data_IF_733417496014
#
_entry.id   IF_733417496014
#
_cell.length_a   1.000
_cell.length_b   1.000
_cell.length_c   1.000
_cell.angle_alpha   90.00
_cell.angle_beta   90.00
_cell.angle_gamma   90.00
#
_symmetry.space_group_name_H-M   'P 1'
#
loop_
_entity.id
_entity.type
_entity.pdbx_description
1 polymer ?
#
# COMPACT_ATOMS: atom_id res chain seq x y z
N UNK A 1 -11.01 -9.86 15.21
CA UNK A 1 -10.81 -9.16 16.08
C UNK A 1 -9.11 -9.17 15.76
N UNK A 2 -9.10 -7.98 15.55
CA UNK A 2 -7.71 -7.19 15.22
C UNK A 2 -6.48 -7.37 16.08
N UNK A 3 -5.56 -7.84 15.75
CA UNK A 3 -4.21 -8.00 16.38
C UNK A 3 -4.26 -6.39 17.22
N UNK A 4 -4.31 -6.10 17.89
CA UNK A 4 -4.22 -5.05 18.43
C UNK A 4 -3.71 -5.34 19.51
N UNK A 5 -2.90 -6.18 20.01
CA UNK A 5 -2.59 -6.88 21.62
C UNK A 5 -1.55 -6.38 21.72
N UNK A 6 -0.23 -6.56 20.66
CA UNK A 6 1.23 -6.63 20.86
C UNK A 6 1.65 -5.03 20.03
N UNK A 7 1.13 -3.98 19.54
CA UNK A 7 1.95 -2.99 19.45
C UNK A 7 1.80 -2.27 20.75
N UNK A 8 2.73 -2.71 21.77
CA UNK A 8 3.08 -1.79 22.93
C UNK A 8 4.67 -1.62 22.25
N UNK A 9 5.46 -0.28 22.21
CA UNK A 9 6.15 0.26 21.98
C UNK A 9 6.29 1.14 20.95
N UNK A 10 7.61 1.36 20.53
CA UNK A 10 8.45 2.71 19.44
C UNK A 10 7.78 2.36 17.71
N UNK A 11 7.79 0.87 17.74
CA UNK A 11 6.92 0.71 16.64
C UNK A 11 5.82 0.22 16.52
N UNK A 12 4.94 0.93 15.60
CA UNK A 12 3.48 0.98 15.36
C UNK A 12 3.54 -0.24 14.09
N UNK A 13 4.06 -1.07 13.33
CA UNK A 13 4.40 -1.78 12.72
C UNK A 13 4.82 -2.99 13.21
N UNK A 14 4.79 -3.91 12.43
CA UNK A 14 5.37 -5.76 12.95
C UNK A 14 6.26 -6.36 11.94
N UNK A 15 7.27 -7.03 12.37
CA UNK A 15 7.75 -8.08 11.35
C UNK A 15 6.90 -8.81 10.60
N UNK A 16 6.87 -8.69 9.46
CA UNK A 16 6.06 -9.45 8.42
C UNK A 16 6.47 -10.97 8.19
N UNK A 17 5.84 -12.06 8.15
CA UNK A 17 7.04 -13.01 7.31
C UNK A 17 7.17 -12.90 5.89
N UNK A 18 8.22 -13.70 5.51
CA UNK A 18 8.54 -13.66 4.29
C UNK A 18 8.17 -15.32 3.66
N UNK A 19 7.17 -15.55 2.92
CA UNK A 19 6.53 -16.96 2.61
C UNK A 19 6.67 -17.75 1.31
N UNK A 20 7.20 -18.95 1.79
CA UNK A 20 8.02 -19.16 0.31
C UNK A 20 6.04 -19.78 -0.59
N UNK A 21 5.81 -19.45 -1.89
CA UNK A 21 5.09 -19.68 -2.32
C UNK A 21 5.34 -21.04 -2.86
N UNK A 22 4.71 -22.45 -2.77
CA UNK A 22 4.65 -23.37 -3.92
C UNK A 22 3.77 -22.88 -5.34
N UNK A 23 2.33 -22.47 -4.70
CA UNK A 23 1.57 -22.60 -6.66
C UNK A 23 2.32 -21.63 -7.40
N UNK A 24 2.70 -20.66 -6.50
CA UNK A 24 3.21 -19.13 -7.45
C UNK A 24 4.89 -19.23 -8.10
N UNK A 25 5.85 -20.31 -6.98
CA UNK A 25 6.70 -20.97 -7.26
C UNK A 25 6.93 -21.60 -8.83
N UNK A 26 5.10 -22.96 -8.73
CA UNK A 26 5.16 -24.04 -9.86
C UNK A 26 4.75 -23.30 -10.83
N UNK A 27 3.62 -21.82 -10.89
CA UNK A 27 3.35 -21.14 -12.03
C UNK A 27 4.47 -20.31 -12.90
N UNK A 28 5.43 -19.71 -11.71
CA UNK A 28 6.67 -19.23 -12.38
C UNK A 28 7.78 -19.91 -12.94
N UNK A 29 7.70 -20.89 -12.53
CA UNK A 29 9.39 -21.95 -12.71
C UNK A 29 10.21 -21.34 -12.18
N UNK A 30 10.46 -20.43 -10.89
CA UNK A 30 11.55 -20.07 -10.02
C UNK A 30 11.06 -19.72 -8.55
N UNK A 31 12.03 -19.91 -7.79
CA UNK A 31 11.31 -19.39 -6.19
C UNK A 31 10.56 -18.07 -5.82
N UNK A 32 9.39 -18.63 -5.60
CA UNK A 32 8.83 -17.24 -5.27
C UNK A 32 8.43 -16.92 -3.64
N UNK A 33 8.44 -15.85 -3.05
CA UNK A 33 8.44 -15.78 -1.85
C UNK A 33 7.78 -14.01 -1.68
N UNK A 34 6.74 -14.31 -1.11
CA UNK A 34 5.29 -13.64 -0.55
C UNK A 34 5.89 -12.86 1.08
N UNK A 35 6.05 -11.45 0.97
CA UNK A 35 6.60 -10.71 1.88
C UNK A 35 4.85 -10.07 2.35
N UNK A 36 4.48 -10.49 3.55
CA UNK A 36 3.25 -10.45 4.27
C UNK A 36 2.80 -9.52 4.52
N UNK A 37 2.58 -8.44 4.02
CA UNK A 37 2.18 -6.80 4.66
C UNK A 37 0.60 -6.74 4.85
N UNK A 38 0.13 -8.07 4.54
CA UNK A 38 -1.51 -8.24 4.26
C UNK A 38 -1.68 -8.26 5.82
N UNK A 39 -0.73 -8.78 6.63
CA UNK A 39 -0.88 -9.22 7.97
C UNK A 39 -0.51 -7.79 8.86
N UNK A 40 -0.05 -6.94 8.74
CA UNK A 40 0.12 -5.47 9.44
C UNK A 40 -0.85 -5.29 10.38
N UNK A 41 -0.41 -4.55 11.38
CA UNK A 41 -1.56 -4.24 12.31
C UNK A 41 -2.55 -2.88 11.15
N UNK A 42 -4.31 -2.92 11.04
CA UNK A 42 -4.67 -2.55 10.19
C UNK A 42 -4.73 -2.78 9.00
N UNK A 43 -3.93 -4.33 8.44
CA UNK A 43 -4.21 -4.98 7.13
C UNK A 43 -3.56 -4.45 6.12
N UNK A 44 -2.32 -3.45 6.11
CA UNK A 44 -1.77 -2.85 5.35
C UNK A 44 -0.49 -2.61 5.55
N UNK A 45 0.70 -2.44 4.62
CA UNK A 45 2.04 -2.13 4.37
C UNK A 45 2.05 -0.72 4.91
N UNK A 46 0.67 0.20 4.89
CA UNK A 46 0.65 2.15 5.21
C UNK A 46 1.09 2.01 6.83
N UNK A 47 0.57 0.81 7.78
CA UNK A 47 1.41 0.79 9.40
C UNK A 47 2.73 1.39 9.34
N UNK A 48 3.48 0.63 8.45
CA UNK A 48 5.12 1.05 8.28
C UNK A 48 5.24 2.17 8.27
N UNK A 49 4.94 3.06 7.39
CA UNK A 49 5.31 4.33 6.98
C UNK A 49 4.49 5.41 7.50
N UNK A 50 3.45 5.11 7.73
CA UNK A 50 2.77 6.20 8.42
C UNK A 50 2.39 6.03 10.13
N UNK A 51 3.05 5.14 10.38
CA UNK A 51 3.18 4.70 12.08
C UNK A 51 4.71 5.47 12.09
N UNK A 52 5.63 5.53 11.40
CA UNK A 52 6.97 6.33 11.32
C UNK A 52 6.40 7.59 11.46
N UNK A 53 5.50 8.13 10.38
CA UNK A 53 5.36 10.00 10.82
C UNK A 53 4.65 10.07 11.65
N UNK A 54 3.76 9.19 11.96
CA UNK A 54 2.83 9.21 13.62
C UNK A 54 3.90 9.60 14.72
N UNK A 55 4.55 8.57 14.63
CA UNK A 55 5.80 8.14 16.12
C UNK A 55 6.61 9.82 15.77
N UNK A 56 6.92 10.19 15.05
CA UNK A 56 7.90 11.36 15.06
C UNK A 56 7.22 12.83 15.69
N UNK A 57 5.80 12.84 14.74
CA UNK A 57 4.52 13.82 15.50
C UNK A 57 4.04 13.35 17.31
N UNK A 58 4.07 12.78 17.74
CA UNK A 58 4.10 11.97 19.32
C UNK A 58 5.12 12.68 20.08
N UNK A 59 6.28 12.61 19.15
CA UNK A 59 7.89 12.89 19.88
C UNK A 59 7.94 14.31 19.87
N UNK A 60 7.75 15.05 18.67
CA UNK A 60 7.52 16.60 19.06
C UNK A 60 6.59 16.95 19.66
N UNK A 61 5.83 16.25 20.19
CA UNK A 61 4.27 16.66 20.94
C UNK A 61 3.27 17.24 20.71
N UNK A 62 3.08 16.63 19.40
CA UNK A 62 1.64 16.39 18.85
C UNK A 62 0.54 15.57 19.52
N UNK A 63 -0.49 16.33 19.73
CA UNK A 63 -1.17 15.38 20.79
C UNK A 63 -2.84 15.20 19.42
N UNK A 64 -2.39 15.42 18.36
CA UNK A 64 -3.86 15.26 17.65
C UNK A 64 -3.51 14.84 16.41
N UNK A 65 -3.74 13.73 15.78
CA UNK A 65 -3.23 13.51 14.56
C UNK A 65 -4.99 13.83 13.97
N UNK A 66 -4.76 14.30 12.31
CA UNK A 66 -5.75 14.31 11.22
C UNK A 66 -5.41 13.69 9.92
N UNK A 67 -6.20 13.32 9.59
CA UNK A 67 -6.15 12.43 8.11
C UNK A 67 -7.51 12.93 7.41
N UNK A 68 -7.55 12.78 5.64
CA UNK A 68 -8.73 12.97 5.06
C UNK A 68 -8.93 11.52 4.35
N UNK A 69 -8.55 10.56 5.06
CA UNK A 69 -8.17 9.22 4.04
C UNK A 69 -9.44 7.95 5.24
N UNK A 70 -10.61 7.71 4.34
CA UNK A 70 -11.26 7.19 4.73
C UNK A 70 -11.22 5.24 4.34
N UNK A 71 -9.66 5.27 3.95
CA UNK A 71 -9.14 3.81 2.92
C UNK A 71 -7.69 3.43 4.27
N UNK A 72 -7.44 2.40 3.59
CA UNK A 72 -6.26 2.22 4.26
C UNK A 72 -5.33 2.84 4.97
N UNK A 73 -5.25 4.22 4.67
CA UNK A 73 -4.49 5.11 4.82
C UNK A 73 -4.48 5.99 6.31
N UNK A 74 -5.77 5.85 6.27
CA UNK A 74 -7.12 6.40 7.75
C UNK A 74 -6.74 5.50 8.58
N UNK A 75 -6.83 4.00 7.86
CA UNK A 75 -7.07 3.20 9.09
C UNK A 75 -5.01 2.73 9.84
N UNK A 76 -4.16 3.39 9.02
CA UNK A 76 -2.91 3.47 9.42
C UNK A 76 -3.12 4.32 10.35
N UNK A 77 -3.69 5.61 9.97
CA UNK A 77 -3.61 6.57 11.36
C UNK A 77 -4.07 6.43 12.53
N UNK A 78 -5.27 5.79 12.19
CA UNK A 78 -6.30 5.52 13.15
C UNK A 78 -5.69 4.45 14.10
N UNK A 79 -4.75 3.18 13.41
CA UNK A 79 -4.10 2.38 14.95
C UNK A 79 -2.86 2.97 15.17
N UNK A 80 -2.40 3.62 14.05
CA UNK A 80 -0.98 4.76 15.24
C UNK A 80 -1.25 5.69 15.88
N UNK A 81 -2.43 6.09 16.01
CA UNK A 81 -3.18 7.14 17.01
C UNK A 81 -3.42 6.30 18.50
N UNK A 82 -3.80 4.97 17.56
CA UNK A 82 -4.48 4.10 19.61
C UNK A 82 -3.30 3.81 19.80
N UNK A 83 -2.49 3.11 19.54
CA UNK A 83 -0.93 2.66 19.59
C UNK A 83 -0.16 3.69 20.52
N UNK A 84 -0.44 4.70 20.12
CA UNK A 84 0.73 5.55 20.39
C UNK A 84 -0.04 6.83 21.42
N UNK A 85 -1.17 6.45 21.68
CA UNK A 85 -2.27 7.27 22.62
C UNK A 85 -2.38 8.68 22.21
N UNK A 86 -2.62 8.95 21.07
CA UNK A 86 -2.61 10.52 20.53
C UNK A 86 -3.99 10.15 19.65
N UNK A 87 -4.82 11.48 20.16
CA UNK A 87 -6.15 11.73 19.31
C UNK A 87 -5.81 11.28 18.00
N UNK A 88 -7.27 11.12 17.49
CA UNK A 88 -7.23 11.06 16.00
C UNK A 88 -8.47 11.46 15.20
N UNK A 89 -8.38 11.87 13.99
CA UNK A 89 -10.01 12.46 13.55
C UNK A 89 -9.82 12.39 12.46
N UNK A 90 -10.92 11.65 11.59
CA UNK A 90 -10.88 11.26 10.05
C UNK A 90 -11.61 12.51 9.59
N UNK A 91 -11.40 13.44 9.14
CA UNK A 91 -11.81 14.05 7.91
C UNK A 91 -12.61 13.24 6.65
N UNK A 92 -14.04 13.01 6.48
CA UNK A 92 -14.43 11.78 5.58
C UNK A 92 -15.26 13.45 4.68
N UNK A 93 -15.77 12.75 3.45
CA UNK A 93 -16.29 13.62 2.36
C UNK A 93 -17.83 12.78 2.62
N UNK A 94 -18.76 13.65 2.03
CA UNK A 94 -20.35 12.74 1.79
C UNK A 94 -20.15 12.11 0.92
N UNK A 95 -19.37 11.44 0.18
CA UNK A 95 -19.03 10.27 -0.74
C UNK A 95 -18.98 8.94 0.02
N UNK A 96 -17.82 9.20 1.87
CA UNK A 96 -17.38 8.33 2.28
C UNK A 96 -18.30 7.90 3.31
N UNK A 97 -19.46 8.11 3.15
CA UNK A 97 -20.60 7.97 4.55
C UNK A 97 -21.21 6.27 4.89
N UNK A 98 -20.91 5.78 3.33
CA UNK A 98 -20.83 4.38 3.26
C UNK A 98 -19.61 3.40 3.61
N UNK A 99 -18.49 4.50 4.02
CA UNK A 99 -17.32 3.82 4.25
C UNK A 99 -17.00 2.74 5.13
N UNK A 100 -16.80 1.64 4.63
CA UNK A 100 -16.52 -0.23 5.53
C UNK A 100 -15.71 0.18 6.55
N UNK A 101 -15.13 1.01 6.60
CA UNK A 101 -13.66 1.53 7.87
C UNK A 101 -14.60 2.23 8.80
N UNK A 102 -15.33 2.68 8.78
CA UNK A 102 -16.29 4.24 9.82
C UNK A 102 -16.77 3.05 11.27
N UNK A 103 -16.96 1.63 11.29
CA UNK A 103 -16.97 0.94 12.33
C UNK A 103 -15.95 0.52 13.08
N UNK A 104 -14.88 0.28 12.18
CA UNK A 104 -13.45 0.34 12.68
C UNK A 104 -13.00 1.40 13.66
N UNK A 105 -12.79 2.46 13.17
CA UNK A 105 -12.67 3.80 13.48
C UNK A 105 -13.37 3.91 14.20
N UNK A 106 -14.56 3.85 14.54
CA UNK A 106 -15.04 4.06 15.78
C UNK A 106 -14.99 2.95 16.96
N UNK A 107 -14.54 1.89 17.12
CA UNK A 107 -13.93 0.75 17.58
C UNK A 107 -12.08 1.14 17.98
N UNK A 108 -11.84 1.80 17.22
CA UNK A 108 -10.29 2.45 17.61
C UNK A 108 -10.16 3.96 18.66
N UNK A 109 -11.65 4.41 19.18
CA UNK A 109 -11.69 5.57 19.16
C UNK A 109 -11.70 6.69 18.37
N UNK A 110 -11.77 6.87 16.86
CA UNK A 110 -10.96 7.81 16.23
C UNK A 110 -12.19 8.66 16.31
N UNK A 111 -12.27 9.87 16.04
CA UNK A 111 -13.32 11.38 15.36
C UNK A 111 -13.55 11.11 14.40
N UNK A 112 -14.79 10.83 13.81
CA UNK A 112 -15.03 10.82 12.18
C UNK A 112 -15.82 12.19 11.80
N UNK A 113 -15.16 13.16 11.01
CA UNK A 113 -16.20 14.91 10.79
C UNK A 113 -16.45 14.70 9.09
N UNK A 114 -17.68 14.62 8.98
CA UNK A 114 -17.93 14.85 7.25
C UNK A 114 -17.89 16.27 7.02
N UNK A 115 -16.63 16.60 6.15
CA UNK A 115 -17.07 17.81 5.70
C UNK A 115 -16.61 17.82 3.94
N UNK A 116 -17.49 19.11 3.64
CA UNK A 116 -17.67 18.83 1.92
C UNK A 116 -18.26 17.76 1.16
N UNK A 117 -18.34 17.73 -0.68
CA UNK A 117 -19.02 16.81 -1.48
C UNK A 117 -18.13 16.01 -1.82
N UNK A 118 -16.92 16.17 -1.81
CA UNK A 118 -15.74 15.23 -2.66
C UNK A 118 -14.99 15.24 -1.73
N UNK A 119 -13.47 14.94 -1.55
CA UNK A 119 -12.71 14.52 -1.35
C UNK A 119 -11.62 15.66 -0.84
N UNK A 120 -11.38 16.18 -2.43
CA UNK A 120 -10.84 17.64 -1.69
C UNK A 120 -11.20 17.98 -0.81
N UNK A 121 -12.55 18.40 -0.70
CA UNK A 121 -12.94 19.52 0.45
C UNK A 121 -12.72 18.83 1.93
N UNK A 122 -12.74 17.91 1.76
CA UNK A 122 -12.29 16.69 3.42
C UNK A 122 -10.86 17.08 3.35
N UNK A 123 -10.17 17.05 2.53
CA UNK A 123 -8.67 17.17 3.06
C UNK A 123 -8.42 18.61 2.93
N UNK A 124 -8.68 19.66 2.22
CA UNK A 124 -8.30 20.94 2.60
C UNK A 124 -8.68 21.24 3.90
N UNK A 125 -10.21 20.89 4.40
CA UNK A 125 -10.43 20.86 5.66
C UNK A 125 -8.77 20.13 7.11
N UNK A 126 -9.13 18.74 6.20
CA UNK A 126 -7.99 18.17 7.19
C UNK A 126 -7.00 18.81 7.57
N UNK A 127 -6.64 19.62 6.42
CA UNK A 127 -4.85 20.07 6.21
C UNK A 127 -5.12 21.46 7.18
N UNK A 128 -6.48 22.02 7.39
CA UNK A 128 -6.84 23.57 7.83
C UNK A 128 -6.42 22.82 9.37
N UNK A 129 -7.29 21.91 10.42
CA UNK A 129 -7.67 20.92 11.30
C UNK A 129 -6.06 20.54 11.85
N UNK A 130 -5.21 19.92 10.63
CA UNK A 130 -3.58 19.54 11.12
C UNK A 130 -2.61 20.98 10.90
N UNK A 131 -2.91 22.03 10.85
CA UNK A 131 -2.26 23.23 10.91
C UNK A 131 -2.18 23.90 12.46
N UNK A 132 -3.41 23.25 13.36
CA UNK A 132 -3.56 23.93 15.06
C UNK A 132 -2.76 23.37 15.47
N UNK A 133 -2.36 24.26 16.93
CA UNK A 133 -1.01 23.95 17.82
C UNK A 133 -2.06 22.56 17.82
N UNK A 134 -0.79 21.65 18.48
CA UNK A 134 -0.78 20.83 18.61
C UNK A 134 -1.32 19.78 18.02
N UNK A 135 -1.65 19.91 16.83
CA UNK A 135 -2.50 18.59 15.84
C UNK A 135 -1.23 18.98 14.42
N UNK A 136 -1.41 17.91 13.71
CA UNK A 136 -0.54 17.64 12.58
C UNK A 136 -1.70 16.58 11.76
N UNK A 137 -1.26 17.14 10.40
CA UNK A 137 -1.83 16.93 9.29
C UNK A 137 -0.95 15.26 8.86
N UNK A 138 -1.60 14.06 8.76
CA UNK A 138 -0.80 12.63 8.12
C UNK A 138 -1.16 12.67 6.53
N UNK A 139 0.33 12.87 6.54
CA UNK A 139 0.02 12.59 4.81
C UNK A 139 0.10 11.00 4.20
N UNK A 140 -0.54 10.71 3.28
CA UNK A 140 -1.15 9.50 3.00
C UNK A 140 0.27 8.82 2.30
N UNK A 141 1.10 9.29 1.70
CA UNK A 141 2.06 8.20 0.67
C UNK A 141 3.25 9.71 0.70
N UNK A 142 3.10 10.42 0.06
CA UNK A 142 4.21 11.26 -0.23
C UNK A 142 5.46 12.09 0.63
N UNK A 143 6.15 11.23 1.70
CA UNK A 143 6.66 12.29 2.78
C UNK A 143 7.82 11.45 3.69
N UNK A 144 8.92 11.66 3.52
CA UNK A 144 10.49 11.25 3.83
C UNK A 144 10.36 10.49 5.03
N UNK A 145 9.50 10.49 5.87
CA UNK A 145 9.31 9.35 6.95
C UNK A 145 8.72 8.56 6.52
N UNK A 146 7.41 8.83 5.48
CA UNK A 146 6.41 6.94 5.29
C UNK A 146 7.61 6.37 4.52
N UNK A 147 8.42 7.53 3.29
CA UNK A 147 9.52 6.12 3.17
C UNK A 147 10.68 5.59 3.68
N UNK A 148 11.10 6.34 4.57
CA UNK A 148 11.69 5.78 5.52
C UNK A 148 11.25 4.29 6.41
N UNK A 149 9.87 4.46 7.13
CA UNK A 149 8.74 3.61 7.66
C UNK A 149 8.70 2.14 6.50
N UNK A 150 8.52 2.61 5.55
CA UNK A 150 8.49 1.63 4.19
C UNK A 150 9.43 0.71 3.74
N UNK A 151 11.02 1.72 3.73
CA UNK A 151 12.16 0.41 3.46
C UNK A 151 12.45 -0.32 4.72
N UNK A 152 11.34 -0.34 5.93
CA UNK A 152 11.81 -1.24 7.25
C UNK A 152 11.58 -2.86 6.49
N UNK A 153 10.24 -3.10 5.64
CA UNK A 153 10.22 -4.07 4.94
C UNK A 153 11.36 -4.94 4.57
N UNK A 154 12.18 -3.58 3.35
CA UNK A 154 13.67 -4.31 2.40
C UNK A 154 14.29 -5.07 3.63
N UNK A 155 14.61 -3.97 5.02
CA UNK A 155 15.44 -4.59 6.66
C UNK A 155 14.88 -5.85 6.85
N UNK A 156 14.04 -5.98 6.91
CA UNK A 156 12.98 -7.64 7.11
C UNK A 156 13.61 -8.25 6.17
N UNK A 157 13.49 -8.19 4.56
CA UNK A 157 13.86 -9.47 3.75
C UNK A 157 15.11 -9.54 3.62
N UNK A 158 16.16 -8.38 4.21
CA UNK A 158 17.87 -8.42 3.95
C UNK A 158 18.12 -9.41 5.31
N UNK A 159 17.08 -9.92 6.50
CA UNK A 159 17.15 -10.48 7.50
C UNK A 159 17.09 -11.57 7.47
N UNK A 160 15.56 -12.12 6.60
CA UNK A 160 15.35 -13.32 6.98
C UNK A 160 15.77 -14.16 5.26
N UNK A 161 16.71 -13.07 4.38
CA UNK A 161 17.16 -13.90 3.46
C UNK A 161 18.68 -13.44 4.29
N UNK A 162 18.89 -13.85 4.88
CA UNK A 162 20.53 -13.59 5.47
C UNK A 162 21.40 -12.64 4.57
N UNK A 163 21.33 -11.40 4.41
CA UNK A 163 21.77 -10.88 3.30
C UNK A 163 21.96 -11.06 1.42
N UNK A 164 21.26 -12.35 1.42
CA UNK A 164 21.39 -12.83 0.20
C UNK A 164 19.98 -11.87 -1.05
N UNK A 165 20.22 -11.37 -1.69
CA UNK A 165 19.67 -10.33 -2.80
C UNK A 165 18.60 -11.53 -3.38
N UNK A 166 16.92 -10.75 -3.59
CA UNK A 166 16.39 -11.65 -4.58
C UNK A 166 16.33 -10.95 -5.52
N UNK A 167 16.19 -12.29 -6.80
CA UNK A 167 16.51 -11.77 -8.09
C UNK A 167 15.58 -10.71 -8.62
N UNK A 168 14.41 -10.55 -8.39
CA UNK A 168 13.96 -9.23 -8.34
C UNK A 168 12.70 -8.85 -6.61
N UNK A 169 12.27 -7.87 -7.07
CA UNK A 169 10.89 -7.57 -5.99
C UNK A 169 9.88 -6.90 -7.07
N UNK A 170 8.66 -7.31 -6.53
CA UNK A 170 7.39 -6.80 -7.36
C UNK A 170 6.59 -6.59 -5.87
N UNK A 171 5.35 -5.51 -7.00
CA UNK A 171 5.13 -4.58 -5.68
C UNK A 171 4.11 -3.56 -6.89
N UNK A 172 2.97 -3.58 -6.45
CA UNK A 172 1.71 -2.37 -6.40
C UNK A 172 2.21 -0.81 -6.20
N UNK A 173 1.83 -0.53 -8.03
CA UNK A 173 2.18 0.98 -7.09
C UNK A 173 0.88 2.00 -7.38
N UNK A 174 0.64 3.00 -6.35
CA UNK A 174 -0.17 4.02 -6.37
C UNK A 174 0.12 5.19 -6.61
N UNK A 175 0.12 5.90 -5.61
CA UNK A 175 1.27 7.22 -5.33
C UNK A 175 2.58 7.51 -4.99
N UNK A 176 3.13 5.87 -4.99
CA UNK A 176 4.42 5.49 -4.99
C UNK A 176 5.30 5.23 -3.53
N UNK A 177 4.59 5.28 -3.08
CA UNK A 177 4.90 5.58 -1.66
C UNK A 177 5.53 4.27 -1.20
N UNK A 178 5.14 3.77 -1.63
CA UNK A 178 5.69 2.03 -1.43
C UNK A 178 6.81 2.28 -2.19
N UNK A 179 7.05 2.34 -2.98
CA UNK A 179 8.20 2.04 -4.57
C UNK A 179 9.37 2.96 -3.99
N UNK A 180 9.04 3.91 -3.33
CA UNK A 180 10.07 5.09 -2.29
C UNK A 180 10.56 4.21 -1.41
N UNK A 181 9.63 3.62 -0.53
CA UNK A 181 10.20 3.40 0.66
C UNK A 181 11.06 1.94 0.24
N UNK A 182 10.76 0.99 -1.07
CA UNK A 182 11.45 -0.65 -1.01
C UNK A 182 12.63 0.29 -1.93
N UNK A 183 12.76 1.37 -2.32
CA UNK A 183 14.14 1.92 -3.36
C UNK A 183 14.89 2.75 -2.26
N UNK A 184 14.60 3.27 -1.45
CA UNK A 184 15.04 3.56 -0.32
C UNK A 184 16.21 2.44 0.31
N UNK A 185 14.84 1.57 1.11
CA UNK A 185 15.54 0.30 1.67
C UNK A 185 16.83 -0.51 0.66
N UNK A 186 16.30 -0.72 -0.42
CA UNK A 186 17.10 -1.06 -1.20
C UNK A 186 19.02 -0.71 -1.62
N UNK A 187 18.88 0.67 -1.32
CA UNK A 187 20.08 1.49 -1.23
C UNK A 187 20.58 1.03 -0.45
N UNK A 188 19.70 1.31 1.29
CA UNK A 188 20.32 1.09 2.55
C UNK A 188 20.96 -0.18 2.83
N UNK A 189 20.67 -1.06 1.76
CA UNK A 189 20.87 -2.52 2.36
C UNK A 189 22.35 -3.12 1.01
N UNK A 190 22.42 -1.95 0.27
CA UNK A 190 23.34 -2.10 -0.88
C UNK A 190 22.81 -3.46 -2.02
N UNK A 191 21.72 -3.36 -1.77
CA UNK A 191 21.19 -4.04 -2.94
C UNK A 191 20.55 -3.16 -4.23
N UNK A 192 21.11 -1.80 -4.04
CA UNK A 192 20.40 -1.00 -5.55
C UNK A 192 20.30 -1.49 -7.35
N UNK A 193 20.95 -3.19 -7.24
CA UNK A 193 21.29 -3.73 -8.84
C UNK A 193 19.54 -4.64 -8.59
N UNK A 194 19.20 -4.58 -8.00
CA UNK A 194 18.26 -5.79 -7.42
C UNK A 194 17.04 -4.85 -8.56
N UNK A 195 16.46 -5.34 -9.75
CA UNK A 195 14.99 -5.04 -10.28
C UNK A 195 13.54 -4.79 -9.64
N UNK A 196 13.42 -4.21 -9.96
CA UNK A 196 11.89 -3.87 -9.11
C UNK A 196 10.75 -3.54 -9.89
N UNK A 197 10.11 -4.70 -10.19
CA UNK A 197 8.67 -4.11 -10.71
C UNK A 197 7.48 -4.19 -10.34
N UNK A 198 7.49 -2.22 -10.97
CA UNK A 198 6.35 -1.60 -10.11
C UNK A 198 5.12 -1.87 -10.96
N UNK A 199 4.53 -2.22 -10.80
CA UNK A 199 2.50 -3.02 -11.17
C UNK A 199 1.74 -1.54 -10.61
N UNK A 200 1.03 -1.68 -12.05
CA UNK A 200 -0.10 -0.78 -11.84
C UNK A 200 -1.20 -1.27 -12.88
N UNK A 201 -2.40 -0.72 -12.66
CA UNK A 201 -3.56 -1.28 -13.53
C UNK A 201 -3.71 -0.47 -14.95
N UNK A 202 -3.47 -0.95 -15.76
CA UNK A 202 -3.24 0.13 -17.47
C UNK A 202 -4.70 1.39 -17.35
N UNK A 203 -5.21 1.32 -16.10
CA UNK A 203 -5.89 2.23 -15.96
C UNK A 203 -5.50 3.62 -15.10
N UNK A 204 -4.60 3.10 -14.00
CA UNK A 204 -4.18 4.23 -13.08
C UNK A 204 -2.52 3.96 -13.25
N UNK A 205 -2.51 3.91 -14.76
CA UNK A 205 -0.60 3.89 -15.20
C UNK A 205 0.29 5.26 -15.10
N UNK A 206 -0.10 5.93 -13.88
CA UNK A 206 0.52 7.43 -13.95
C UNK A 206 1.78 7.33 -13.33
N UNK A 207 2.82 6.59 -12.91
CA UNK A 207 4.66 6.30 -12.91
C UNK A 207 4.84 5.61 -14.20
N UNK A 208 3.88 4.90 -14.81
CA UNK A 208 4.37 4.14 -16.34
C UNK A 208 4.23 5.41 -17.45
N UNK A 209 3.36 6.31 -17.21
CA UNK A 209 2.85 7.83 -17.84
C UNK A 209 4.13 8.94 -17.47
N UNK A 210 4.42 8.90 -16.63
CA UNK A 210 5.56 9.63 -15.96
C UNK A 210 7.06 9.23 -17.08
N UNK A 211 7.49 8.31 -16.35
CA UNK A 211 8.38 7.63 -17.06
C UNK A 211 8.80 7.53 -18.54
N UNK A 212 7.58 7.52 -19.58
CA UNK A 212 7.43 7.17 -20.77
C UNK A 212 7.48 8.73 -21.58
N UNK A 213 6.68 9.55 -20.51
CA UNK A 213 6.99 11.17 -21.56
C UNK A 213 7.50 12.33 -20.58
N UNK A 214 8.68 11.78 -19.56
CA UNK A 214 9.03 12.53 -19.02
C UNK A 214 8.02 13.95 -18.29
N UNK A 215 6.81 13.70 -17.76
CA UNK A 215 5.84 14.26 -17.57
C UNK A 215 5.24 14.08 -16.22
N UNK A 216 5.03 14.87 -15.01
CA UNK A 216 3.63 14.31 -13.87
C UNK A 216 2.51 15.09 -14.85
N UNK A 217 1.86 13.09 -14.16
CA UNK A 217 0.71 12.82 -15.37
C UNK A 217 -0.50 14.14 -14.13
N UNK A 218 -1.28 14.80 -15.35
CA UNK A 218 -2.17 15.33 -14.82
C UNK A 218 -3.51 14.35 -14.08
N UNK A 219 -3.52 14.57 -12.64
CA UNK A 219 -4.45 13.42 -12.55
C UNK A 219 -6.26 13.12 -13.17
N UNK A 220 -6.31 12.22 -13.89
CA UNK A 220 -7.19 11.79 -14.34
C UNK A 220 -7.84 10.85 -13.38
N UNK A 221 -9.44 11.07 -13.83
CA UNK A 221 -10.42 10.21 -13.13
C UNK A 221 -10.34 8.72 -13.05
N UNK A 222 -9.89 8.18 -12.10
CA UNK A 222 -9.43 6.69 -12.16
C UNK A 222 -10.76 6.30 -10.85
N UNK A 223 -11.19 5.21 -12.04
CA UNK A 223 -12.33 4.37 -11.69
C UNK A 223 -12.12 2.89 -11.32
N UNK A 224 -12.25 2.44 -10.49
CA UNK A 224 -12.19 0.89 -10.04
C UNK A 224 -13.30 0.41 -10.65
N UNK A 225 -13.32 -0.89 -11.20
CA UNK A 225 -14.39 -1.15 -11.69
C UNK A 225 -15.72 -1.31 -11.34
N UNK A 226 -15.61 -0.83 -9.82
CA UNK A 226 -16.61 -0.83 -8.68
C UNK A 226 -16.74 0.95 -8.02
N UNK A 227 -16.13 1.35 -8.74
CA UNK A 227 -15.99 2.52 -8.02
C UNK A 227 -15.02 2.81 -6.79
N UNK A 228 -14.48 1.83 -6.97
CA UNK A 228 -13.26 2.16 -5.67
C UNK A 228 -12.33 2.60 -6.44
N UNK A 229 -11.33 3.59 -6.05
CA UNK A 229 -10.56 4.20 -6.51
C UNK A 229 -8.95 3.45 -6.83
N UNK A 230 -9.03 2.11 -7.59
CA UNK A 230 -7.53 1.97 -7.69
C UNK A 230 -6.11 2.51 -7.54
N UNK A 231 -6.25 3.84 -7.13
CA UNK A 231 -4.92 4.41 -7.35
C UNK A 231 -5.22 5.98 -7.18
N UNK A 232 -4.30 6.75 -6.56
CA UNK A 232 -3.84 8.11 -6.47
C UNK A 232 -4.31 9.37 -7.58
N UNK A 233 -4.42 10.31 -7.83
CA UNK A 233 -4.42 11.55 -8.58
C UNK A 233 -3.19 11.99 -9.14
N UNK A 234 -2.57 11.09 -8.13
CA UNK A 234 -1.00 11.82 -8.48
C UNK A 234 0.13 10.60 -8.28
N UNK A 235 1.23 10.81 -8.81
CA UNK A 235 2.18 9.84 -8.21
C UNK A 235 4.05 10.49 -7.88
N UNK A 236 4.10 10.23 -6.62
CA UNK A 236 5.30 10.95 -6.04
C UNK A 236 6.28 11.19 -7.31
N UNK A 237 7.08 12.69 -7.20
CA UNK A 237 8.08 12.65 -7.35
C UNK A 237 9.52 11.86 -7.31
N UNK A 238 9.74 11.82 -6.34
CA UNK A 238 10.34 10.83 -5.66
C UNK A 238 10.40 9.52 -6.33
N UNK A 239 9.29 8.62 -5.91
CA UNK A 239 8.96 7.20 -7.01
C UNK A 239 9.49 7.71 -8.50
N UNK A 240 9.37 8.96 -9.23
CA UNK A 240 9.66 9.06 -10.51
C UNK A 240 10.97 8.89 -10.58
N UNK A 241 12.03 9.65 -9.33
CA UNK A 241 13.54 10.04 -9.61
C UNK A 241 14.14 8.68 -9.47
N UNK A 242 13.55 7.72 -8.02
CA UNK A 242 14.02 6.46 -8.16
C UNK A 242 14.14 5.91 -8.90
N UNK A 243 13.11 5.96 -10.47
CA UNK A 243 12.46 4.96 -11.23
C UNK A 243 13.86 4.71 -11.89
N UNK A 244 14.35 6.67 -11.99
CA UNK A 244 15.38 6.72 -13.03
C UNK A 244 16.87 6.41 -12.84
N UNK A 245 16.97 6.24 -10.95
CA UNK A 245 18.05 6.27 -10.91
C UNK A 245 18.48 4.49 -10.49
N UNK A 246 17.53 3.73 -10.33
CA UNK A 246 17.79 2.38 -9.79
C UNK A 246 16.70 1.66 -11.19
N UNK A 247 17.17 0.45 -11.64
CA UNK A 247 16.00 -0.37 -12.41
C UNK A 247 14.71 -0.86 -11.67
N UNK A 248 14.13 0.17 -11.86
CA UNK A 248 13.01 0.13 -12.04
C UNK A 248 12.40 0.13 -13.31
N UNK A 249 11.44 -1.11 -13.74
CA UNK A 249 11.01 -1.50 -14.76
C UNK A 249 9.31 -1.19 -14.33
N UNK A 250 8.39 -0.14 -15.09
CA UNK A 250 7.00 -0.52 -15.04
C UNK A 250 6.22 -1.31 -15.85
N UNK A 251 5.01 -2.02 -15.10
CA UNK A 251 4.50 -3.24 -15.82
C UNK A 251 2.93 -2.69 -15.72
N UNK A 252 2.28 -2.77 -16.68
CA UNK A 252 0.50 -2.39 -16.71
C UNK A 252 0.05 -3.93 -17.03
N UNK A 253 -1.14 -4.03 -15.83
CA UNK A 253 -1.75 -5.08 -15.11
C UNK A 253 -3.32 -4.78 -15.82
N UNK A 254 -4.10 -5.86 -16.84
CA UNK A 254 -5.41 -5.09 -17.06
C UNK A 254 -6.16 -5.28 -15.76
N UNK A 255 -7.33 -4.77 -15.37
CA UNK A 255 -8.23 -4.50 -14.51
C UNK A 255 -8.88 -6.18 -14.49
N UNK A 256 -9.37 -6.57 -15.62
CA UNK A 256 -9.90 -8.16 -15.87
C UNK A 256 -8.97 -9.39 -14.90
N UNK A 257 -7.77 -9.11 -15.29
CA UNK A 257 -6.68 -10.03 -14.58
C UNK A 257 -6.46 -9.16 -13.22
N UNK A 258 -6.32 -8.14 -12.69
CA UNK A 258 -6.40 -7.98 -11.60
C UNK A 258 -7.64 -8.37 -10.69
N UNK A 259 -8.61 -8.26 -11.04
CA UNK A 259 -10.04 -8.63 -10.30
C UNK A 259 -9.99 -10.36 -9.83
N UNK A 260 -9.38 -11.12 -11.22
CA UNK A 260 -9.46 -12.41 -11.33
C UNK A 260 -8.70 -13.20 -10.41
N UNK A 261 -7.26 -12.33 -10.09
CA UNK A 261 -6.37 -12.86 -9.30
C UNK A 261 -6.53 -12.49 -7.92
N UNK A 262 -7.70 -11.38 -7.46
CA UNK A 262 -7.63 -11.39 -5.93
C UNK A 262 -8.32 -13.18 -5.71
N UNK A 263 -9.47 -13.56 -6.89
CA UNK A 263 -9.81 -14.69 -6.10
C UNK A 263 -8.85 -16.25 -6.00
N UNK A 264 -8.08 -15.88 -7.06
CA UNK A 264 -7.09 -17.23 -7.62
C UNK A 264 -5.88 -17.28 -6.44
N UNK A 265 -5.83 -15.59 -6.05
CA UNK A 265 -4.61 -16.18 -4.58
C UNK A 265 -5.16 -16.18 -3.51
N UNK A 266 -6.36 -16.15 -3.07
CA UNK A 266 -7.41 -16.39 -1.51
C UNK A 266 -7.34 -17.95 -1.95
N UNK A 267 -7.93 -18.50 -3.01
CA UNK A 267 -7.72 -19.96 -3.38
C UNK A 267 -6.72 -20.67 -3.07
N UNK A 268 -5.45 -20.09 -3.75
CA UNK A 268 -4.07 -20.49 -3.76
C UNK A 268 -3.28 -20.39 -2.23
N UNK A 269 -3.84 -19.12 -1.11
CA UNK A 269 -2.50 -18.67 -0.20
C UNK A 269 -3.71 -18.57 0.96
N UNK A 270 -4.75 -19.13 1.04
CA UNK A 270 -5.63 -18.60 1.85
C UNK A 270 -5.72 -17.22 2.80
N UNK A 271 -5.13 -16.04 1.43
CA UNK A 271 -4.86 -14.57 1.95
C UNK A 271 -5.60 -14.09 1.35
N UNK A 272 -7.09 -12.91 2.01
CA UNK A 272 -7.99 -11.63 1.56
C UNK A 272 -6.77 -10.65 0.87
N UNK A 273 -6.82 -9.93 -0.11
CA UNK A 273 -6.35 -9.03 -0.63
C UNK A 273 -7.63 -7.88 -1.53
N UNK A 274 -6.98 -6.74 -1.68
CA UNK A 274 -7.87 -6.19 -2.24
C UNK A 274 -6.98 -5.71 -3.52
N UNK A 275 -7.92 -5.31 -4.78
CA UNK A 275 -7.60 -5.22 -6.08
C UNK A 275 -6.28 -4.60 -6.20
N UNK A 276 -6.04 -3.35 -5.26
CA UNK A 276 -4.98 -2.87 -5.19
C UNK A 276 -3.43 -3.72 -4.69
N UNK A 277 -3.60 -4.68 -3.94
CA UNK A 277 -2.27 -5.55 -3.46
C UNK A 277 -2.69 -6.79 -4.96
N UNK A 278 -3.32 -7.27 -5.45
CA UNK A 278 -3.49 -8.39 -6.24
C UNK A 278 -2.99 -7.38 -8.01
N UNK A 279 -2.56 -6.42 -7.92
CA UNK A 279 -1.99 -5.97 -9.13
C UNK A 279 -0.73 -6.58 -9.60
N UNK A 280 0.09 -6.30 -8.33
CA UNK A 280 1.60 -7.10 -8.57
C UNK A 280 1.16 -8.42 -8.20
N UNK A 281 0.31 -9.47 -7.82
CA UNK A 281 0.49 -10.62 -8.01
C UNK A 281 0.13 -11.17 -9.41
N UNK A 282 -1.26 -10.33 -10.00
CA UNK A 282 -1.37 -10.68 -11.28
C UNK A 282 -0.65 -10.26 -12.12
N UNK A 283 0.58 -9.40 -12.39
CA UNK A 283 1.89 -9.81 -12.72
C UNK A 283 2.25 -11.03 -12.88
N UNK A 284 2.52 -11.88 -11.97
CA UNK A 284 2.95 -12.82 -11.99
C UNK A 284 1.95 -14.24 -12.42
N UNK A 285 1.28 -14.22 -12.22
CA UNK A 285 -0.48 -15.05 -12.16
C UNK A 285 -0.62 -14.66 -14.16
N UNK A 286 -0.39 -13.45 -15.11
CA UNK A 286 -0.50 -13.36 -15.91
C UNK A 286 0.52 -13.38 -16.76
N UNK A 287 1.83 -13.47 -15.94
CA UNK A 287 3.01 -13.15 -17.35
C UNK A 287 4.44 -13.31 -16.89
N UNK A 288 4.35 -15.25 -15.91
CA UNK A 288 4.94 -15.84 -15.47
C UNK A 288 6.55 -16.26 -16.25
N UNK A 289 5.96 -15.74 -17.42
CA UNK A 289 7.40 -15.65 -18.47
C UNK A 289 8.98 -15.12 -17.85
N UNK A 290 8.01 -13.60 -17.52
CA UNK A 290 8.38 -12.63 -17.08
C UNK A 290 9.80 -12.83 -16.09
N UNK A 291 9.77 -13.32 -15.27
CA UNK A 291 9.86 -13.79 -13.20
C UNK A 291 10.86 -15.39 -13.62
N UNK A 292 10.48 -16.36 -15.14
CA UNK A 292 11.37 -17.12 -15.03
C UNK A 292 12.91 -16.98 -14.96
N UNK A 293 13.49 -16.02 -14.93
CA UNK A 293 14.85 -15.86 -15.58
C UNK A 293 15.58 -15.43 -13.80
N UNK A 294 14.53 -15.23 -13.31
CA UNK A 294 15.29 -14.79 -11.64
C UNK A 294 15.56 -16.46 -11.07
N UNK A 295 16.46 -16.58 -10.39
CA UNK A 295 16.61 -17.24 -9.56
C UNK A 295 15.41 -17.29 -7.97
N UNK A 296 15.12 -16.32 -7.87
CA UNK A 296 14.22 -16.07 -6.59
C UNK A 296 13.02 -14.23 -6.83
N UNK A 297 11.93 -14.45 -6.61
CA UNK A 297 11.29 -13.49 -6.96
C UNK A 297 10.77 -13.17 -5.62
N UNK A 298 10.43 -11.42 -5.24
CA UNK A 298 9.87 -11.24 -3.91
C UNK A 298 8.66 -10.58 -4.21
N UNK A 299 7.59 -11.04 -3.99
CA UNK A 299 6.21 -10.30 -4.13
C UNK A 299 5.78 -9.09 -2.51
N UNK A 300 5.75 -7.90 -2.97
CA UNK A 300 4.96 -7.36 -1.46
C UNK A 300 3.81 -7.96 -1.71
N UNK A 301 2.93 -8.52 -0.85
CA UNK A 301 1.56 -8.68 -0.23
C UNK A 301 1.17 -7.41 0.47
N UNK A 302 1.08 -6.66 -0.60
CA UNK A 302 0.73 -5.02 0.59
C UNK A 302 -0.62 -4.99 1.32
N UNK A 303 -1.24 -5.85 0.95
CA UNK A 303 -2.61 -6.27 1.90
C UNK A 303 -4.20 -5.11 1.33
N UNK A 304 -4.62 -4.69 2.38
CA UNK A 304 -5.84 -4.01 2.36
C UNK A 304 -7.09 -4.03 3.30
N UNK A 305 -7.57 -3.21 3.32
CA UNK A 305 -9.06 -3.74 4.48
C UNK A 305 -9.60 -3.16 4.59
N UNK A 306 -10.30 -3.05 2.69
CA UNK A 306 -11.40 -2.45 2.09
C UNK A 306 -12.38 -3.41 1.54
N UNK A 307 -12.03 -4.68 1.70
CA UNK A 307 -12.67 -5.98 0.68
C UNK A 307 -13.24 -6.68 1.55
N UNK A 308 -14.05 -7.38 1.55
CA UNK A 308 -14.98 -8.12 1.98
C UNK A 308 -15.26 -9.44 1.16
N UNK A 309 -15.62 -10.69 1.37
CA UNK A 309 -15.85 -12.16 0.82
C UNK A 309 -16.77 -11.83 -0.19
N UNK A 310 -17.66 -11.24 -0.60
CA UNK A 310 -18.72 -11.08 -0.95
C UNK A 310 -18.16 -9.64 -2.53
N UNK A 311 -17.48 -8.71 -2.05
CA UNK A 311 -16.69 -8.35 -3.16
C UNK A 311 -15.71 -8.83 -4.24
N UNK A 312 -14.85 -10.06 -3.46
CA UNK A 312 -14.19 -11.14 -4.05
C UNK A 312 -15.05 -11.96 -4.81
N UNK A 313 -15.72 -12.46 -4.79
CA UNK A 313 -17.08 -13.01 -5.02
C UNK A 313 -17.31 -12.67 -6.72
N UNK A 314 -17.91 -11.14 -6.23
CA UNK A 314 -18.60 -10.29 -7.16
C UNK A 314 -17.63 -9.79 -8.60
N UNK A 315 -16.55 -9.73 -8.20
CA UNK A 315 -15.16 -9.29 -8.48
C UNK A 315 -14.53 -10.75 -9.65
N UNK A 316 -14.72 -11.84 -9.01
CA UNK A 316 -14.27 -13.38 -9.57
C UNK A 316 -15.52 -13.45 -10.52
N UNK A 317 -16.86 -13.21 -10.47
CA UNK A 317 -17.90 -13.59 -11.87
C UNK A 317 -17.68 -12.64 -12.43
N UNK A 318 -17.39 -11.02 -12.63
CA UNK A 318 -17.13 -9.52 -13.18
C UNK A 318 -15.98 -10.34 -14.09
N UNK A 319 -14.66 -10.69 -13.72
CA UNK A 319 -13.52 -11.38 -14.54
C UNK A 319 -13.81 -12.31 -15.35
N UNK A 320 -15.03 -13.14 -14.90
CA UNK A 320 -15.15 -14.36 -15.96
C UNK A 320 -16.65 -13.58 -17.64
N UNK A 321 -16.99 -12.78 -16.94
CA UNK A 321 -17.87 -11.85 -17.90
C UNK A 321 -16.99 -11.24 -19.43
N UNK A 322 -17.82 -12.00 -20.30
CA UNK A 322 -16.79 -11.39 -21.88
C UNK A 322 -16.18 -10.12 -21.86
#
# INVERSE_FOLDING_TARGET
MLILATVTGEDVHIHTPLVWSSKLSERVGSSVFLKMDALQPGGSFKARGIGRLCTHFRDEGVTSLVSSSCANAGMAVAVAGRALGVDTTIVASDVDRDCRLLDSFTQLGVSVVYHGAEWNDADEHARTLGAKQDAAYVEMFDHPLIFEGHASMVDEIYADRKGEPPGCIVLSVGGGGLLSGVCTGLKRVGWGAVPVYACQSERCGLLDAALKNGYRPTPTHIFSADGHDLGTRTVAQVAVDFSQELDVRSLLVSDKATLSTVAEFLDDERVMVEPLCAVALAALYGQPELFKQFESVVVIVCGGSLCSLDDVTAWRRQALEP
#
